data_IF_369623144096
#
_entry.id   IF_369623144096
#
_cell.length_a   1.000
_cell.length_b   1.000
_cell.length_c   1.000
_cell.angle_alpha   90.00
_cell.angle_beta   90.00
_cell.angle_gamma   90.00
#
_symmetry.space_group_name_H-M   'P 1'
#
loop_
_entity.id
_entity.type
_entity.pdbx_description
1 polymer ?
#
# COMPACT_ATOMS: atom_id res chain seq x y z
N UNK A 1 -3.66 -3.85 8.16
CA UNK A 1 -3.67 -4.43 6.68
C UNK A 1 -2.67 -5.09 6.20
N UNK A 2 -1.61 -4.54 5.63
CA UNK A 2 -0.82 -5.18 4.41
C UNK A 2 -0.12 -6.43 5.42
N UNK A 3 0.41 -6.65 6.77
CA UNK A 3 0.65 -7.71 7.38
C UNK A 3 -0.15 -8.88 7.59
N UNK A 4 -1.38 -8.56 7.92
CA UNK A 4 -2.53 -8.91 8.15
C UNK A 4 -2.57 -9.62 6.76
N UNK A 5 -3.00 -9.40 5.90
CA UNK A 5 -2.94 -10.17 4.38
C UNK A 5 -1.97 -11.22 4.04
N UNK A 6 -0.56 -10.54 4.31
CA UNK A 6 0.46 -11.55 4.16
C UNK A 6 0.87 -12.48 5.27
N UNK A 7 0.41 -12.24 6.15
CA UNK A 7 0.67 -13.37 7.34
C UNK A 7 -0.53 -14.46 7.29
N UNK A 8 -1.66 -13.84 6.60
CA UNK A 8 -2.62 -14.98 6.59
C UNK A 8 -2.24 -16.04 5.40
N UNK A 9 -2.09 -15.34 4.30
CA UNK A 9 -1.26 -15.80 2.87
C UNK A 9 0.00 -16.76 3.15
N UNK A 10 0.72 -16.47 4.02
CA UNK A 10 2.12 -17.68 4.62
C UNK A 10 2.78 -17.08 3.82
N UNK A 11 2.97 -15.52 3.63
CA UNK A 11 4.22 -14.75 2.84
C UNK A 11 5.46 -14.08 3.96
N UNK A 12 6.49 -14.50 3.54
CA UNK A 12 7.65 -14.15 4.74
C UNK A 12 8.65 -13.06 4.12
N UNK A 13 8.78 -12.55 5.29
CA UNK A 13 9.26 -11.14 5.11
C UNK A 13 9.62 -10.45 6.02
N UNK A 14 10.49 -9.68 6.37
CA UNK A 14 10.99 -8.28 7.54
C UNK A 14 10.24 -7.08 7.23
N UNK A 15 10.62 -6.16 8.38
CA UNK A 15 9.79 -5.51 8.68
C UNK A 15 10.46 -4.56 9.46
N UNK A 16 10.25 -2.73 9.12
CA UNK A 16 10.86 -1.30 10.42
C UNK A 16 9.63 -0.61 10.35
N UNK A 17 9.06 -0.77 11.34
CA UNK A 17 7.26 -0.13 11.32
C UNK A 17 7.51 1.54 12.26
N UNK A 18 7.26 2.26 11.23
CA UNK A 18 7.10 3.23 12.30
C UNK A 18 7.50 3.84 13.62
N UNK A 19 6.60 3.19 14.65
CA UNK A 19 6.60 2.37 15.81
C UNK A 19 7.54 2.32 16.12
N UNK A 20 8.73 1.91 15.91
CA UNK A 20 9.98 1.39 16.13
C UNK A 20 9.68 -0.07 16.00
N UNK A 21 9.11 -0.60 15.96
CA UNK A 21 8.89 -2.56 16.08
C UNK A 21 9.40 -2.49 14.78
N UNK A 22 10.30 -3.89 14.91
CA UNK A 22 10.92 -4.90 13.64
C UNK A 22 10.83 -5.97 13.95
N UNK A 23 11.03 -6.32 12.34
CA UNK A 23 11.31 -7.90 12.47
C UNK A 23 12.75 -8.51 11.30
N UNK A 24 13.62 -8.75 12.13
CA UNK A 24 14.78 -9.45 11.20
C UNK A 24 15.10 -10.79 11.12
N UNK A 25 14.84 -11.38 10.30
CA UNK A 25 14.83 -13.12 10.15
C UNK A 25 15.66 -13.35 9.14
N UNK A 26 16.55 -12.57 8.13
CA UNK A 26 17.21 -12.20 7.08
C UNK A 26 16.10 -13.14 5.59
N UNK A 27 15.02 -12.50 5.94
CA UNK A 27 13.85 -12.68 4.80
C UNK A 27 14.14 -12.13 2.94
N UNK A 28 13.98 -12.45 1.97
CA UNK A 28 14.19 -11.61 0.73
C UNK A 28 13.48 -10.25 0.82
N UNK A 29 12.09 -10.06 1.69
CA UNK A 29 11.44 -9.03 1.74
C UNK A 29 11.49 -8.20 2.69
N UNK A 30 11.81 -7.01 2.43
CA UNK A 30 11.71 -5.87 3.56
C UNK A 30 10.81 -5.00 3.69
N UNK A 31 9.92 -4.76 4.39
CA UNK A 31 9.05 -3.76 4.34
C UNK A 31 9.21 -2.70 5.88
N UNK A 32 9.22 -1.33 4.91
CA UNK A 32 9.48 -0.12 5.68
C UNK A 32 8.15 0.56 5.89
N UNK A 33 8.08 1.40 6.46
CA UNK A 33 6.97 2.21 7.35
C UNK A 33 7.32 3.52 7.39
N UNK A 34 6.86 4.61 7.07
CA UNK A 34 7.12 6.05 7.77
C UNK A 34 6.21 7.08 6.89
N UNK A 35 5.72 7.85 8.09
CA UNK A 35 5.68 8.71 7.42
C UNK A 35 6.39 10.44 7.35
N UNK A 36 7.52 10.26 7.17
CA UNK A 36 8.85 11.19 7.19
C UNK A 36 9.24 10.79 5.72
N UNK A 37 9.12 11.76 5.14
CA UNK A 37 9.32 11.69 3.87
C UNK A 37 10.94 12.01 3.69
N UNK A 38 12.06 12.67 4.61
CA UNK A 38 13.13 12.79 4.94
C UNK A 38 14.03 11.55 4.99
N UNK A 39 12.73 10.46 5.91
CA UNK A 39 13.67 9.33 6.19
C UNK A 39 13.21 8.45 5.05
N UNK A 40 12.14 8.23 4.23
CA UNK A 40 11.67 7.68 3.17
C UNK A 40 12.81 7.88 2.01
N UNK A 41 13.60 8.73 2.29
CA UNK A 41 14.61 9.18 1.12
C UNK A 41 16.20 8.37 1.12
N UNK A 42 16.38 7.99 2.44
CA UNK A 42 17.42 6.98 2.11
C UNK A 42 17.08 5.10 2.53
N UNK A 43 15.87 4.63 1.99
CA UNK A 43 15.48 3.50 2.09
C UNK A 43 15.63 2.62 0.37
N UNK A 44 15.99 4.05 -0.84
CA UNK A 44 16.07 3.82 -2.03
C UNK A 44 15.42 2.42 -2.60
N UNK A 45 13.63 2.61 -2.27
CA UNK A 45 12.81 1.44 -2.55
C UNK A 45 12.78 0.81 -3.79
N UNK A 46 12.70 -0.62 -3.77
CA UNK A 46 12.11 -1.35 -5.26
C UNK A 46 10.81 -1.02 -5.72
N UNK A 47 10.32 -1.20 -4.76
CA UNK A 47 8.68 -1.46 -4.75
C UNK A 47 8.12 -0.03 -3.40
N UNK A 48 7.24 0.92 -4.01
CA UNK A 48 7.09 2.16 -2.92
C UNK A 48 5.23 2.04 -3.16
N UNK A 49 4.68 2.06 -2.38
CA UNK A 49 2.90 2.27 -2.14
C UNK A 49 2.91 4.16 -1.07
N UNK A 50 2.50 4.79 -2.06
CA UNK A 50 2.35 6.17 -1.64
C UNK A 50 1.06 6.34 -1.24
N UNK A 51 0.63 6.89 -0.16
CA UNK A 51 -0.90 6.71 0.40
C UNK A 51 -1.82 8.05 0.18
N UNK A 52 -2.73 8.19 -0.13
CA UNK A 52 -3.81 9.40 -0.44
C UNK A 52 -3.59 10.41 0.48
N UNK A 53 -2.90 10.33 1.84
CA UNK A 53 -2.69 11.44 2.65
C UNK A 53 -1.58 12.05 2.52
N UNK A 54 -0.20 11.68 1.25
CA UNK A 54 1.17 12.28 1.32
C UNK A 54 0.72 14.00 0.67
N UNK A 55 1.66 14.75 0.85
CA UNK A 55 1.30 16.18 0.59
C UNK A 55 2.68 16.05 -0.78
N UNK A 56 1.97 17.02 -1.65
CA UNK A 56 3.16 17.42 -2.98
C UNK A 56 4.40 17.23 -2.78
N UNK A 57 5.08 18.26 -1.46
CA UNK A 57 6.24 18.30 -1.45
C UNK A 57 7.12 17.06 -0.95
N UNK A 58 6.63 16.27 -0.13
CA UNK A 58 7.07 15.31 0.35
C UNK A 58 6.78 14.14 -1.22
N UNK A 59 5.75 13.70 -1.77
CA UNK A 59 5.85 13.30 -2.83
C UNK A 59 6.65 13.59 -3.83
N UNK A 60 7.27 14.91 -4.21
CA UNK A 60 8.09 15.00 -5.02
C UNK A 60 9.44 14.51 -4.65
N UNK A 61 9.71 14.83 -3.35
CA UNK A 61 11.58 14.58 -2.75
C UNK A 61 11.30 12.89 -2.86
N UNK A 62 10.57 12.07 -2.36
CA UNK A 62 10.36 10.68 -2.31
C UNK A 62 10.74 9.66 -3.73
N UNK A 63 9.75 10.49 -4.95
CA UNK A 63 9.86 9.86 -5.90
C UNK A 63 11.48 9.75 -7.36
N UNK A 64 12.28 10.64 -6.66
CA UNK A 64 13.59 10.97 -6.88
C UNK A 64 14.54 9.76 -6.45
N UNK A 65 14.01 8.66 -5.43
CA UNK A 65 14.62 7.90 -4.45
C UNK A 65 14.00 6.27 -4.99
N UNK A 66 13.43 6.10 -5.20
CA UNK A 66 12.79 5.18 -6.59
C UNK A 66 13.59 4.23 -6.74
N UNK A 67 14.43 3.24 -6.92
CA UNK A 67 15.01 2.32 -7.36
C UNK A 67 14.86 2.41 -8.66
N UNK A 68 15.68 2.88 -10.10
CA UNK A 68 15.49 2.67 -11.15
C UNK A 68 15.32 1.11 -11.89
N UNK A 69 13.51 0.94 -12.58
CA UNK A 69 12.91 0.25 -12.67
C UNK A 69 12.03 -0.63 -11.84
N UNK A 70 11.92 0.28 -10.66
CA UNK A 70 11.19 -0.23 -9.70
C UNK A 70 9.71 0.02 -10.08
N UNK A 71 8.79 -0.47 -9.12
CA UNK A 71 7.43 -0.17 -8.62
C UNK A 71 6.76 1.36 -7.90
N UNK A 72 6.06 2.25 -8.67
CA UNK A 72 5.48 2.79 -7.76
C UNK A 72 4.13 2.55 -8.07
N UNK A 73 3.28 2.29 -6.80
CA UNK A 73 1.80 2.26 -6.62
C UNK A 73 1.36 3.67 -5.70
N UNK A 74 0.32 4.26 -6.23
CA UNK A 74 0.28 5.79 -5.95
C UNK A 74 -1.80 6.14 -6.60
N UNK A 75 -2.21 7.05 -5.59
CA UNK A 75 -3.34 7.46 -5.76
C UNK A 75 -3.66 8.39 -7.07
N UNK A 76 -4.33 8.02 -7.89
CA UNK A 76 -4.69 8.86 -9.36
C UNK A 76 -4.39 10.22 -9.53
N UNK A 77 -4.72 10.81 -8.36
CA UNK A 77 -5.22 12.33 -8.36
C UNK A 77 -3.86 12.61 -8.32
N UNK A 78 -2.73 11.83 -7.88
CA UNK A 78 -1.60 12.91 -7.73
C UNK A 78 -0.35 12.41 -9.58
N UNK A 79 -1.29 11.50 -10.28
CA UNK A 79 -0.59 11.69 -11.83
C UNK A 79 -0.05 12.45 -12.40
N UNK A 80 -0.22 13.72 -12.48
CA UNK A 80 0.29 15.08 -12.53
C UNK A 80 1.58 15.73 -12.02
N UNK A 81 1.42 15.04 -10.91
CA UNK A 81 2.90 15.60 -9.89
C UNK A 81 4.03 14.13 -10.36
N UNK A 82 3.23 12.80 -10.18
CA UNK A 82 4.52 11.70 -10.82
C UNK A 82 4.86 12.03 -12.40
N UNK A 83 3.99 12.23 -12.92
CA UNK A 83 4.54 12.75 -14.84
C UNK A 83 5.64 13.88 -14.68
N UNK A 84 6.03 14.18 -13.54
CA UNK A 84 7.27 14.98 -13.47
C UNK A 84 8.71 14.56 -13.29
N UNK A 85 8.55 13.02 -12.52
CA UNK A 85 9.85 12.26 -12.22
C UNK A 85 10.67 12.44 -13.62
N UNK A 86 12.03 12.29 -13.18
CA UNK A 86 12.84 12.11 -14.20
C UNK A 86 13.22 10.49 -14.39
N UNK A 87 13.04 9.81 -13.50
CA UNK A 87 13.70 8.87 -12.57
C UNK A 87 12.45 7.84 -13.59
N UNK A 88 12.72 6.39 -14.13
CA UNK A 88 12.15 5.72 -14.51
C UNK A 88 11.69 4.68 -13.67
N UNK A 89 10.64 3.91 -13.74
CA UNK A 89 10.11 3.00 -12.51
C UNK A 89 8.03 2.90 -13.18
N UNK A 90 8.25 1.44 -12.80
CA UNK A 90 6.50 1.05 -13.40
C UNK A 90 5.64 1.96 -12.53
N UNK A 91 4.84 2.29 -13.35
CA UNK A 91 3.50 3.51 -12.63
C UNK A 91 2.25 2.35 -12.20
N UNK A 92 1.71 2.03 -11.17
CA UNK A 92 0.54 1.78 -10.92
C UNK A 92 -0.17 2.71 -10.18
N UNK A 93 -0.97 3.16 -10.76
CA UNK A 93 -2.15 4.42 -10.27
C UNK A 93 -3.35 3.20 -9.55
N UNK A 94 -3.92 3.90 -8.36
CA UNK A 94 -5.37 3.32 -8.02
C UNK A 94 -6.51 4.70 -7.56
N UNK A 95 -7.39 3.93 -8.11
CA UNK A 95 -8.43 4.96 -7.30
C UNK A 95 -9.00 4.34 -6.35
N UNK A 96 -9.93 5.49 -5.45
CA UNK A 96 -10.19 4.45 -4.23
C UNK A 96 -11.46 4.12 -4.32
N UNK A 97 -11.58 2.88 -3.66
CA UNK A 97 -12.58 1.96 -3.73
C UNK A 97 -14.48 2.59 -3.41
N UNK A 98 -15.21 2.18 -4.39
CA UNK A 98 -16.39 3.02 -3.56
C UNK A 98 -16.75 2.08 -2.13
N UNK A 99 -17.30 2.84 -1.25
CA UNK A 99 -17.22 2.10 -0.15
C UNK A 99 -18.97 2.58 0.72
N UNK A 100 -19.58 1.57 1.02
CA UNK A 100 -20.80 2.26 1.59
C UNK A 100 -20.99 1.59 3.37
N UNK A 101 -21.79 2.56 4.04
CA UNK A 101 -21.65 2.00 5.57
C UNK A 101 -22.74 1.02 6.04
N UNK A 102 -22.99 0.09 6.56
CA UNK A 102 -24.27 -1.01 7.23
C UNK A 102 -24.14 -1.05 8.43
N UNK A 103 -24.87 0.06 9.41
CA UNK A 103 -24.86 -0.34 10.90
C UNK A 103 -23.12 -0.13 11.56
N UNK A 104 -22.73 -1.54 12.32
CA UNK A 104 -21.00 -1.08 12.23
C UNK A 104 -19.81 -1.61 11.65
N UNK A 105 -20.47 -2.10 9.97
CA UNK A 105 -19.62 -2.51 8.96
C UNK A 105 -19.41 -1.57 7.96
N UNK A 106 -18.31 -1.93 7.09
CA UNK A 106 -18.15 -1.32 5.87
C UNK A 106 -18.22 -2.22 5.03
N UNK A 107 -19.06 -2.33 3.75
CA UNK A 107 -19.11 -2.72 2.55
C UNK A 107 -18.11 -2.24 1.22
N UNK A 108 -17.36 -2.70 0.70
CA UNK A 108 -16.32 -2.69 -0.32
C UNK A 108 -17.11 -2.62 -1.14
N UNK A 109 -17.39 -2.14 -2.40
CA UNK A 109 -17.51 -2.54 -4.07
C UNK A 109 -16.90 -2.93 -4.79
N UNK A 110 -16.77 -4.26 -5.02
CA UNK A 110 -15.45 -4.56 -6.02
C UNK A 110 -16.17 -5.18 -7.31
N UNK A 111 -15.07 -5.35 -8.21
CA UNK A 111 -15.91 -6.00 -9.69
C UNK A 111 -16.30 -7.68 -9.13
N UNK A 112 -15.60 -7.87 -8.44
CA UNK A 112 -16.21 -9.85 -7.81
C UNK A 112 -17.07 -9.24 -7.05
N UNK A 113 -17.81 -8.10 -6.37
CA UNK A 113 -19.20 -8.40 -5.84
C UNK A 113 -19.08 -6.95 -4.28
N UNK A 114 -19.93 -7.51 -3.56
CA UNK A 114 -19.78 -6.78 -1.83
C UNK A 114 -18.80 -7.26 -1.45
N UNK A 115 -17.94 -6.74 -0.63
CA UNK A 115 -16.87 -7.36 0.41
C UNK A 115 -17.28 -6.79 1.74
N UNK A 116 -18.15 -7.79 3.00
CA UNK A 116 -18.22 -6.70 3.96
C UNK A 116 -16.44 -6.64 4.97
N UNK A 117 -17.06 -5.70 5.69
CA UNK A 117 -15.20 -5.42 6.26
C UNK A 117 -15.93 -5.05 7.69
N UNK A 118 -15.04 -5.71 8.63
CA UNK A 118 -15.21 -5.10 10.25
C UNK A 118 -14.57 -4.31 10.53
N UNK A 119 -13.43 -3.57 9.98
CA UNK A 119 -12.42 -2.70 10.23
C UNK A 119 -13.48 -1.15 10.29
N UNK A 120 -12.79 -0.50 11.53
CA UNK A 120 -13.23 0.65 11.78
C UNK A 120 -12.32 2.28 10.97
N UNK A 121 -11.45 1.76 10.21
CA UNK A 121 -10.66 3.14 10.10
C UNK A 121 -10.74 3.27 8.58
N UNK A 122 -11.52 4.35 8.33
CA UNK A 122 -12.03 5.12 7.17
C UNK A 122 -10.94 5.42 6.30
N UNK A 123 -9.87 6.09 6.68
CA UNK A 123 -8.51 6.62 6.13
C UNK A 123 -7.72 5.03 5.50
N UNK A 124 -7.61 3.93 6.17
CA UNK A 124 -6.73 3.01 5.82
C UNK A 124 -7.72 2.16 4.33
N UNK A 125 -8.93 3.07 4.05
CA UNK A 125 -9.49 1.78 3.64
C UNK A 125 -9.33 3.22 2.19
N UNK A 126 -9.19 3.99 2.42
CA UNK A 126 -9.47 5.04 0.80
C UNK A 126 -7.80 4.19 -0.11
N UNK A 127 -7.11 3.77 1.13
CA UNK A 127 -6.17 3.11 0.22
C UNK A 127 -6.12 1.65 -0.03
N UNK A 128 -6.96 1.18 0.10
CA UNK A 128 -7.32 -0.09 -0.04
C UNK A 128 -7.02 -1.37 -1.38
N UNK A 129 -7.02 -0.46 -2.77
CA UNK A 129 -6.87 -0.51 -4.04
C UNK A 129 -5.13 -0.76 -3.65
N UNK A 130 -4.54 0.44 -3.23
CA UNK A 130 -3.04 0.35 -3.41
C UNK A 130 -2.61 -0.68 -2.40
N UNK A 131 -3.04 -0.84 -1.56
CA UNK A 131 -2.24 -2.31 -0.87
C UNK A 131 -2.78 -3.42 -1.27
N UNK A 132 -3.81 -3.54 -1.85
CA UNK A 132 -3.97 -4.64 -2.89
C UNK A 132 -2.91 -4.74 -3.94
N UNK A 133 -2.48 -3.50 -4.70
CA UNK A 133 -1.63 -3.67 -5.53
C UNK A 133 -0.40 -3.92 -5.47
N UNK A 134 0.28 -3.29 -4.09
CA UNK A 134 1.16 -3.98 -3.39
C UNK A 134 1.33 -5.16 -2.73
N UNK A 135 -0.05 -5.99 -2.46
CA UNK A 135 0.59 -7.66 -2.02
C UNK A 135 0.16 -8.09 -3.48
N UNK A 136 -0.11 -7.97 -4.92
CA UNK A 136 0.25 -8.47 -6.30
C UNK A 136 1.60 -8.17 -6.12
N UNK A 137 2.47 -7.85 -5.79
CA UNK A 137 3.57 -7.51 -5.56
C UNK A 137 4.63 -8.71 -4.99
N UNK A 138 3.94 -8.76 -3.76
CA UNK A 138 4.26 -10.47 -2.92
C UNK A 138 3.91 -11.55 -3.94
N UNK A 139 2.88 -11.54 -4.76
CA UNK A 139 3.20 -12.97 -5.36
C UNK A 139 1.41 -13.42 -4.98
N UNK A 140 0.51 -12.35 -4.63
CA UNK A 140 -0.42 -12.85 -4.19
C UNK A 140 -1.55 -12.45 -5.54
N UNK A 141 -2.84 -13.14 -5.74
CA UNK A 141 -4.11 -12.95 -6.75
C UNK A 141 -4.73 -11.94 -6.11
N UNK A 142 -5.72 -11.09 -6.99
CA UNK A 142 -6.49 -10.34 -6.28
C UNK A 142 -8.00 -11.08 -4.88
N UNK A 143 -8.04 -12.09 -5.69
CA UNK A 143 -9.10 -13.18 -4.36
C UNK A 143 -8.70 -13.06 -3.42
N UNK A 144 -6.82 -13.36 -3.04
CA UNK A 144 -6.92 -14.48 -2.00
C UNK A 144 -6.17 -12.76 -1.34
N UNK A 145 -6.62 -11.76 -1.78
CA UNK A 145 -6.16 -9.97 -0.83
C UNK A 145 -7.46 -10.06 0.18
N UNK A 146 -8.77 -10.29 -0.79
CA UNK A 146 -10.20 -10.06 0.27
C UNK A 146 -10.52 -10.83 1.24
N UNK A 147 -10.09 -12.08 1.42
CA UNK A 147 -10.38 -13.55 1.78
C UNK A 147 -9.97 -13.05 3.49
N UNK A 148 -8.38 -12.53 3.76
CA UNK A 148 -8.19 -11.91 4.75
C UNK A 148 -8.82 -10.63 5.48
N UNK A 149 -9.21 -10.30 4.67
CA UNK A 149 -10.22 -8.56 4.56
C UNK A 149 -11.59 -8.75 5.58
N UNK A 150 -11.87 -10.27 5.52
CA UNK A 150 -12.99 -10.21 6.04
C UNK A 150 -13.34 -10.30 7.21
N UNK A 151 -11.98 -10.39 7.87
CA UNK A 151 -11.22 -10.86 9.40
C UNK A 151 -10.66 -9.96 9.95
N UNK A 152 -10.38 -8.69 9.08
CA UNK A 152 -9.66 -7.72 9.45
C UNK A 152 -10.04 -6.76 10.56
N UNK A 153 -9.74 -6.31 11.71
CA UNK A 153 -10.48 -5.62 12.78
C UNK A 153 -9.32 -4.48 12.95
#
# INVERSE_FOLDING_TARGET
MVFHVLDFSGKEYDFFLMNGENRFSNHDFVILETDDAEKAKDFEPNIILISEEINSDDLVSVLEKITPGGVLIYPENKEVLIEKAENYFRKLPFSPTEISKSDDNFILHTDMGNIPLISKEEDLLKNINGIQLLCQQFGLMEEDFYEPMMTFE
#
